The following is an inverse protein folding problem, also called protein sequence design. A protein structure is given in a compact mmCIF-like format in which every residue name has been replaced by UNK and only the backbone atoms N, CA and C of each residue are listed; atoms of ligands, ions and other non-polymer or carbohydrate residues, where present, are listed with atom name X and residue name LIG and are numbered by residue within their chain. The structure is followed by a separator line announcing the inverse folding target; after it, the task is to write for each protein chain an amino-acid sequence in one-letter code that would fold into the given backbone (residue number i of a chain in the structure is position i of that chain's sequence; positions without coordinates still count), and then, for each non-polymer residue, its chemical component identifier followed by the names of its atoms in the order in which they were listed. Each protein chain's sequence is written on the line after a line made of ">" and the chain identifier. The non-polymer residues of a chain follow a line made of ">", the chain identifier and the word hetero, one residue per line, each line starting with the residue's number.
data_IF_479710266678
#
_entry.id   IF_479710266678
#
_cell.length_a   1.000
_cell.length_b   1.000
_cell.length_c   1.000
_cell.angle_alpha   90.00
_cell.angle_beta   90.00
_cell.angle_gamma   90.00
#
_symmetry.space_group_name_H-M   'P 1'
#
loop_
_entity.id
_entity.type
_entity.pdbx_description
1 polymer ?
#
# COMPACT_ATOMS: atom_id res chain seq x y z
N UNK A 1 3.38 3.16 -25.93
CA UNK A 1 3.42 4.85 -25.88
C UNK A 1 2.42 5.49 -23.91
N UNK A 2 3.44 5.96 -22.82
CA UNK A 2 2.91 6.37 -22.46
C UNK A 2 1.98 7.49 -22.31
N UNK A 3 0.57 7.86 -22.13
CA UNK A 3 0.16 8.84 -22.45
C UNK A 3 -0.12 9.76 -21.51
N UNK A 4 -0.51 9.42 -20.26
CA UNK A 4 -0.10 10.46 -18.95
C UNK A 4 0.83 9.77 -17.85
N UNK A 5 1.20 9.99 -16.72
CA UNK A 5 1.94 9.43 -14.94
C UNK A 5 1.21 10.47 -14.03
N UNK A 6 1.10 10.00 -12.91
CA UNK A 6 1.13 10.65 -12.16
C UNK A 6 0.94 9.42 -10.68
N UNK A 7 0.98 10.54 -9.66
CA UNK A 7 1.08 9.20 -8.17
C UNK A 7 1.89 10.22 -7.06
N UNK A 8 2.53 9.51 -6.09
CA UNK A 8 2.65 10.05 -4.66
C UNK A 8 4.04 8.90 -4.57
N UNK A 9 5.15 10.00 -4.52
CA UNK A 9 6.23 9.16 -4.18
C UNK A 9 7.14 8.66 -2.71
N UNK A 10 6.12 8.95 -1.91
CA UNK A 10 5.97 8.97 -0.29
C UNK A 10 4.17 8.64 -0.05
N UNK A 11 3.59 7.54 -0.46
CA UNK A 11 2.73 6.87 -0.21
C UNK A 11 3.12 5.48 -0.84
N UNK A 12 2.51 5.01 0.53
CA UNK A 12 2.70 3.30 0.03
C UNK A 12 2.17 2.02 1.21
N UNK A 13 3.13 1.11 1.56
CA UNK A 13 2.49 -0.04 2.56
C UNK A 13 3.04 0.32 3.88
N UNK A 14 4.16 1.12 3.77
CA UNK A 14 4.62 1.53 4.79
C UNK A 14 3.92 2.69 5.96
N UNK A 15 3.12 3.63 4.88
CA UNK A 15 1.78 4.51 5.85
C UNK A 15 0.73 3.91 6.51
N UNK A 16 0.39 2.47 6.03
CA UNK A 16 -0.56 1.54 6.02
C UNK A 16 -0.13 1.40 7.53
N UNK A 17 1.29 0.44 7.49
CA UNK A 17 1.42 0.00 8.56
C UNK A 17 1.84 0.95 9.97
N UNK A 18 1.97 2.11 9.84
CA UNK A 18 2.43 3.72 10.67
C UNK A 18 1.05 3.30 11.06
N UNK A 19 0.06 3.41 10.45
CA UNK A 19 -1.64 4.14 10.94
C UNK A 19 -1.93 2.90 12.12
N UNK A 20 -1.68 1.46 11.99
CA UNK A 20 -1.81 0.41 12.80
C UNK A 20 -0.96 0.64 13.85
N UNK A 21 0.50 0.92 13.47
CA UNK A 21 1.38 0.76 14.82
C UNK A 21 0.75 1.80 15.97
N UNK A 22 0.22 3.08 15.11
CA UNK A 22 -0.02 4.08 15.93
C UNK A 22 -1.04 3.75 16.67
N UNK A 23 -2.07 3.05 16.14
CA UNK A 23 -3.20 2.74 16.69
C UNK A 23 -3.39 1.36 18.12
N UNK A 24 -2.21 0.95 17.48
CA UNK A 24 -1.77 -0.68 19.06
C UNK A 24 -1.25 -0.02 20.13
N UNK A 25 0.02 0.85 19.49
CA UNK A 25 0.25 1.68 20.86
C UNK A 25 -0.32 2.64 21.47
N UNK A 26 -1.28 3.43 20.97
CA UNK A 26 -1.97 4.34 21.63
C UNK A 26 -3.38 3.75 22.79
N UNK A 27 -3.85 2.55 21.72
CA UNK A 27 -4.67 1.16 22.78
C UNK A 27 -3.53 0.79 23.78
N UNK A 28 -2.66 0.14 23.76
CA UNK A 28 -1.53 -0.44 24.75
C UNK A 28 -1.61 0.71 26.16
N UNK A 29 -1.05 1.91 25.07
CA UNK A 29 -0.87 3.16 26.51
C UNK A 29 -2.32 3.56 27.46
N UNK A 30 -3.66 3.43 26.46
CA UNK A 30 -4.47 3.37 27.38
C UNK A 30 -4.83 2.50 28.70
N UNK A 31 -4.43 1.11 28.19
CA UNK A 31 -4.35 -0.23 29.09
C UNK A 31 -3.22 -0.52 30.16
N UNK A 32 -2.27 -0.23 29.99
CA UNK A 32 -1.53 -0.01 30.47
C UNK A 32 -0.61 0.97 31.10
N UNK A 33 -0.76 2.13 30.20
CA UNK A 33 0.11 3.09 30.83
C UNK A 33 0.99 3.85 30.67
N UNK A 34 1.98 2.50 29.68
CA UNK A 34 3.27 2.70 28.75
C UNK A 34 3.15 3.00 27.26
N UNK A 35 3.88 4.00 27.19
CA UNK A 35 4.12 4.59 26.07
C UNK A 35 5.56 3.53 24.92
N UNK A 36 5.06 2.69 24.18
CA UNK A 36 5.60 1.81 23.47
C UNK A 36 6.90 3.06 22.19
N UNK A 37 6.22 4.08 21.53
CA UNK A 37 7.25 4.62 21.14
C UNK A 37 8.97 4.87 21.87
N UNK A 38 9.06 4.88 22.79
CA UNK A 38 10.14 5.32 23.84
C UNK A 38 10.74 4.43 23.80
N UNK A 39 10.64 2.79 23.55
CA UNK A 39 11.00 1.48 23.47
C UNK A 39 11.53 1.14 22.10
N UNK A 40 12.83 1.39 21.17
CA UNK A 40 13.05 1.21 19.89
C UNK A 40 12.82 -0.28 19.36
N UNK A 41 13.20 -1.07 20.80
CA UNK A 41 13.01 -2.82 20.85
C UNK A 41 11.35 -3.04 20.63
N UNK A 42 10.75 -2.50 21.71
CA UNK A 42 9.18 -2.67 21.63
C UNK A 42 8.33 -2.27 20.09
N UNK A 43 8.84 -0.81 19.89
CA UNK A 43 8.47 -0.52 18.34
C UNK A 43 8.74 -1.45 17.49
N UNK A 44 10.02 -1.75 17.15
CA UNK A 44 10.51 -2.73 15.97
C UNK A 44 9.62 -4.09 15.84
N UNK A 45 9.33 -4.86 17.14
CA UNK A 45 8.49 -5.68 17.14
C UNK A 45 7.06 -5.42 16.73
N UNK A 46 6.34 -3.93 17.68
CA UNK A 46 5.30 -3.54 17.03
C UNK A 46 5.21 -3.74 15.30
N UNK A 47 6.29 -2.68 14.98
CA UNK A 47 6.16 -3.04 13.20
C UNK A 47 6.10 -3.90 12.83
N UNK A 48 6.79 -5.28 12.96
CA UNK A 48 6.49 -6.70 12.28
C UNK A 48 5.61 -7.06 12.26
N UNK A 49 5.06 -6.88 13.62
CA UNK A 49 3.39 -7.90 13.78
C UNK A 49 2.15 -6.99 13.42
N UNK A 50 2.26 -5.63 13.17
CA UNK A 50 1.31 -4.82 12.35
C UNK A 50 1.31 -4.77 11.07
N UNK A 51 2.36 -5.12 10.52
CA UNK A 51 2.99 -5.74 9.08
C UNK A 51 2.17 -7.14 8.60
N UNK A 52 1.86 -7.97 9.32
CA UNK A 52 2.03 -9.27 9.56
C UNK A 52 0.27 -8.95 9.45
N UNK A 53 -0.10 -8.27 10.83
CA UNK A 53 -1.40 -8.12 11.27
C UNK A 53 -2.69 -7.65 9.72
N UNK A 54 -1.68 -6.93 8.94
CA UNK A 54 -2.63 -6.02 7.75
C UNK A 54 -2.52 -7.15 6.26
N UNK A 55 -1.38 -7.77 6.44
CA UNK A 55 -1.38 -8.80 5.70
C UNK A 55 -2.54 -9.73 6.03
N UNK A 56 -2.56 -10.28 6.83
CA UNK A 56 -3.60 -11.31 7.63
C UNK A 56 -5.04 -10.79 7.24
N UNK A 57 -5.21 -9.61 7.81
CA UNK A 57 -6.74 -8.61 7.77
C UNK A 57 -6.74 -8.66 6.21
N UNK A 58 -5.83 -9.19 5.04
CA UNK A 58 -6.46 -9.19 3.38
C UNK A 58 -7.16 -10.25 3.34
N UNK A 59 -6.97 -11.10 3.66
CA UNK A 59 -7.75 -12.54 3.78
C UNK A 59 -8.57 -12.63 4.75
N UNK A 60 -8.54 -12.21 5.86
CA UNK A 60 -9.28 -12.51 7.17
C UNK A 60 -10.16 -11.71 7.57
N UNK A 61 -11.27 -11.79 8.09
CA UNK A 61 -11.90 -10.15 8.80
C UNK A 61 -11.21 -10.06 10.07
N UNK A 62 -10.72 -10.69 11.06
CA UNK A 62 -10.05 -10.28 11.74
C UNK A 62 -8.89 -10.93 12.16
N UNK A 63 -7.99 -10.63 13.15
CA UNK A 63 -6.67 -11.04 13.87
C UNK A 63 -6.25 -10.36 14.95
N UNK A 64 -5.30 -11.27 15.96
CA UNK A 64 -5.01 -11.12 17.48
C UNK A 64 -3.69 -10.60 16.62
N UNK A 65 -3.24 -9.21 17.25
CA UNK A 65 -2.03 -8.80 17.39
C UNK A 65 -1.54 -9.50 18.75
N UNK A 66 -0.76 -10.34 18.89
CA UNK A 66 0.12 -10.86 20.45
C UNK A 66 1.62 -10.86 20.45
N UNK A 67 2.24 -9.59 21.18
CA UNK A 67 3.28 -9.66 21.51
C UNK A 67 3.60 -10.13 22.93
N UNK A 68 4.23 -11.32 23.85
CA UNK A 68 4.30 -11.22 24.98
C UNK A 68 5.48 -10.67 25.07
N UNK A 69 5.87 -10.00 26.23
CA UNK A 69 7.20 -9.50 26.80
C UNK A 69 7.16 -8.45 26.22
N UNK A 70 6.57 -7.93 25.79
CA UNK A 70 6.74 -6.55 25.40
C UNK A 70 7.38 -5.34 25.66
N UNK A 71 6.84 -5.06 26.61
CA UNK A 71 7.96 -3.95 27.59
C UNK A 71 8.07 -4.29 28.70
N UNK A 72 8.14 -3.49 30.55
CA UNK A 72 8.03 -3.83 31.26
C UNK A 72 8.33 -2.32 32.52
N UNK A 73 7.45 -2.93 33.38
CA UNK A 73 7.16 -1.26 33.99
C UNK A 73 7.86 -1.66 35.59
N UNK A 74 7.59 -1.19 36.40
CA UNK A 74 7.30 -1.31 38.42
C UNK A 74 6.83 -2.77 38.37
N UNK A 75 5.77 -3.02 37.71
CA UNK A 75 4.74 -4.12 38.40
C UNK A 75 5.15 -5.43 37.57
N UNK A 76 6.18 -5.45 36.72
CA UNK A 76 6.62 -6.86 35.96
C UNK A 76 6.31 -6.64 34.57
N UNK A 77 6.67 -7.59 33.83
CA UNK A 77 6.76 -7.68 31.95
C UNK A 77 5.25 -7.55 32.21
N UNK A 78 5.12 -6.53 30.90
CA UNK A 78 3.87 -6.20 30.19
C UNK A 78 3.69 -7.33 28.12
N UNK A 79 2.22 -7.55 28.60
CA UNK A 79 2.05 -8.36 27.23
C UNK A 79 1.27 -7.53 26.23
N UNK A 80 1.09 -7.29 25.13
CA UNK A 80 0.29 -6.71 24.42
C UNK A 80 -0.39 -8.02 23.43
N UNK A 81 -2.13 -7.79 23.78
CA UNK A 81 -2.79 -8.68 23.03
C UNK A 81 -4.03 -8.17 22.67
N UNK A 82 -4.16 -7.19 21.85
CA UNK A 82 -5.10 -6.69 20.76
C UNK A 82 -5.72 -7.41 19.32
N UNK A 83 -6.97 -7.59 19.58
CA UNK A 83 -7.90 -8.04 18.51
C UNK A 83 -8.12 -6.74 17.53
N UNK A 84 -7.74 -6.69 16.44
CA UNK A 84 -7.92 -5.97 15.17
C UNK A 84 -8.76 -6.74 13.91
N UNK A 85 -10.01 -6.00 13.56
CA UNK A 85 -10.95 -6.43 12.56
C UNK A 85 -10.62 -5.66 10.94
N UNK A 86 -11.08 -5.86 10.25
CA UNK A 86 -10.48 -5.71 9.00
C UNK A 86 -11.41 -4.27 9.06
N UNK A 87 -12.74 -4.10 9.10
CA UNK A 87 -13.29 -2.85 9.57
C UNK A 87 -12.50 -1.55 10.22
N UNK A 88 -11.97 -2.01 11.38
CA UNK A 88 -10.73 -1.37 12.10
C UNK A 88 -10.03 -0.76 11.46
N UNK A 89 -9.01 -1.54 10.79
CA UNK A 89 -7.97 -1.49 9.62
C UNK A 89 -8.35 0.21 8.26
N UNK A 90 -9.43 -0.45 7.73
CA UNK A 90 -9.82 0.04 6.66
C UNK A 90 -10.09 1.47 7.47
N UNK A 91 -10.91 2.33 8.83
CA UNK A 91 -10.76 3.11 9.11
C UNK A 91 -9.74 4.12 9.67
N UNK A 92 -9.20 3.28 9.66
CA UNK A 92 -7.59 3.97 10.07
C UNK A 92 -6.53 4.05 8.78
N UNK A 93 -7.00 3.65 7.69
CA UNK A 93 -6.18 4.13 5.76
C UNK A 93 -6.97 4.61 4.99
N UNK A 94 -8.82 4.66 5.21
CA UNK A 94 -9.42 5.16 4.49
C UNK A 94 -9.03 6.48 3.58
N UNK A 95 -8.41 7.44 4.65
CA UNK A 95 -7.72 8.24 3.40
C UNK A 95 -6.72 8.54 2.77
N UNK A 96 -5.61 7.31 3.40
CA UNK A 96 -4.55 7.35 2.50
C UNK A 96 -5.27 6.38 1.22
N UNK A 97 -5.97 5.94 1.09
CA UNK A 97 -6.93 5.21 0.07
C UNK A 97 -7.63 6.22 -0.71
N UNK A 98 -7.73 7.34 -0.60
CA UNK A 98 -8.85 8.42 -0.96
C UNK A 98 -7.43 9.25 -1.59
N UNK A 99 -6.50 9.13 -1.38
CA UNK A 99 -5.44 9.79 -2.16
C UNK A 99 -5.02 8.67 -2.80
N UNK A 100 -4.47 8.35 -2.77
CA UNK A 100 -4.68 7.36 -4.19
C UNK A 100 -5.53 7.39 -5.18
N UNK A 101 -6.41 7.77 -5.54
CA UNK A 101 -7.44 7.79 -6.38
C UNK A 101 -7.45 9.21 -7.06
N UNK A 102 -6.92 10.59 -6.13
CA UNK A 102 -6.35 11.50 -6.90
C UNK A 102 -5.70 11.70 -7.79
N UNK A 103 -4.54 11.02 -7.68
CA UNK A 103 -3.52 11.14 -8.87
C UNK A 103 -4.30 10.20 -10.50
N UNK A 104 -5.16 9.31 -10.10
CA UNK A 104 -5.62 8.60 -10.86
C UNK A 104 -6.42 9.80 -12.17
N UNK A 105 -7.44 10.33 -11.32
CA UNK A 105 -8.07 11.40 -11.78
C UNK A 105 -7.34 12.30 -12.78
N UNK A 106 -6.39 12.98 -12.11
CA UNK A 106 -5.54 14.09 -12.88
C UNK A 106 -4.64 13.04 -14.11
N UNK A 107 -4.26 11.78 -14.06
CA UNK A 107 -3.77 11.34 -15.02
C UNK A 107 -4.54 11.09 -16.28
N UNK A 108 -6.04 10.49 -15.89
CA UNK A 108 -6.81 10.02 -16.80
C UNK A 108 -7.49 11.86 -17.55
N UNK A 109 -7.14 12.94 -17.17
CA UNK A 109 -7.28 13.95 -17.24
C UNK A 109 -6.48 14.60 -18.31
N UNK A 110 -5.08 14.63 -18.45
CA UNK A 110 -4.05 14.52 -18.32
C UNK A 110 -3.64 13.94 -19.88
N UNK A 111 -3.89 12.59 -19.92
CA UNK A 111 -4.26 11.83 -21.06
C UNK A 111 -5.50 12.12 -22.01
N UNK A 112 -6.64 13.29 -21.97
CA UNK A 112 -7.01 13.66 -22.64
C UNK A 112 -8.51 12.40 -22.67
N UNK A 113 -8.38 11.86 -21.60
CA UNK A 113 -9.58 10.66 -21.75
C UNK A 113 -10.37 10.68 -20.61
N UNK A 114 -11.74 9.78 -21.10
CA UNK A 114 -12.69 9.41 -20.09
C UNK A 114 -12.25 8.01 -19.06
N UNK A 115 -13.04 7.71 -17.86
CA UNK A 115 -12.63 6.39 -17.34
C UNK A 115 -13.31 5.74 -18.24
N UNK A 116 -14.62 5.60 -18.80
CA UNK A 116 -15.26 4.62 -20.26
C UNK A 116 -14.17 4.04 -20.96
N UNK A 117 -13.17 4.70 -21.91
CA UNK A 117 -12.34 4.86 -22.63
C UNK A 117 -11.08 4.04 -21.98
N UNK A 118 -10.76 3.81 -20.63
CA UNK A 118 -10.17 2.62 -20.12
C UNK A 118 -10.51 1.10 -20.40
N UNK A 119 -9.62 0.41 -21.08
CA UNK A 119 -9.84 -0.82 -21.36
C UNK A 119 -9.77 -2.09 -20.07
N UNK A 120 -8.24 -1.92 -19.65
CA UNK A 120 -8.30 -2.79 -18.95
C UNK A 120 -7.50 -2.01 -17.49
N UNK A 121 -7.75 -2.25 -15.95
CA UNK A 121 -6.51 -1.68 -14.96
C UNK A 121 -5.83 -2.77 -14.63
N UNK A 122 -5.08 -2.83 -14.42
CA UNK A 122 -3.69 -3.82 -13.84
C UNK A 122 -3.48 -3.03 -12.59
N UNK A 123 -3.27 -4.14 -11.29
CA UNK A 123 -2.87 -3.72 -10.00
C UNK A 123 -0.95 -4.39 -9.77
N UNK A 124 -0.51 -3.33 -9.67
CA UNK A 124 0.58 -3.66 -9.44
C UNK A 124 0.86 -3.17 -7.80
N UNK A 125 1.94 -4.31 -7.25
CA UNK A 125 2.54 -4.10 -5.66
C UNK A 125 1.45 -4.73 -4.62
N UNK A 126 2.14 -5.02 -3.54
CA UNK A 126 1.56 -6.37 -2.64
C UNK A 126 0.37 -5.37 -1.84
N UNK A 127 0.62 -4.08 -1.30
CA UNK A 127 -0.63 -3.62 -0.95
C UNK A 127 -2.01 -3.12 -1.88
N UNK A 128 -1.59 -3.83 -2.72
CA UNK A 128 -3.32 -3.63 -4.18
C UNK A 128 -3.69 -4.88 -3.15
N UNK A 129 -3.07 -5.74 -3.05
CA UNK A 129 -3.82 -7.04 -2.39
C UNK A 129 -5.01 -6.71 -1.30
N UNK A 130 -4.99 -5.67 -0.52
CA UNK A 130 -6.00 -5.32 0.59
C UNK A 130 -6.96 -5.12 -0.70
N UNK A 131 -8.67 -5.83 0.01
CA UNK A 131 -9.77 -5.27 -0.22
C UNK A 131 -10.23 -4.35 -0.25
N UNK A 132 -10.20 -3.47 0.11
CA UNK A 132 -10.77 -2.04 0.00
C UNK A 132 -10.08 -0.91 -0.77
N UNK A 133 -8.86 -1.45 -1.14
CA UNK A 133 -8.16 -0.93 -2.65
C UNK A 133 -8.91 -1.37 -3.78
N UNK A 134 -8.92 -2.55 -3.87
CA UNK A 134 -9.97 -3.28 -5.22
C UNK A 134 -10.82 -2.38 -5.29
N UNK A 135 -11.74 -2.73 -4.19
CA UNK A 135 -13.17 -1.74 -4.27
C UNK A 135 -12.93 -0.30 -4.21
N UNK A 136 -12.10 0.18 -3.61
CA UNK A 136 -12.14 1.82 -4.54
C UNK A 136 -11.62 2.00 -5.69
N UNK A 137 -10.47 1.02 -6.45
CA UNK A 137 -10.32 1.16 -8.06
C UNK A 137 -11.48 1.02 -8.72
N UNK A 138 -12.69 -0.11 -8.12
CA UNK A 138 -13.70 -1.00 -9.36
C UNK A 138 -14.44 0.42 -8.66
N UNK A 139 -14.73 0.87 -8.10
CA UNK A 139 -15.55 1.77 -8.12
C UNK A 139 -15.07 2.91 -8.70
N UNK A 140 -14.21 3.22 -8.79
CA UNK A 140 -13.62 4.60 -9.48
C UNK A 140 -13.74 4.11 -11.03
N UNK A 141 -12.81 3.34 -11.16
CA UNK A 141 -13.08 3.18 -12.61
C UNK A 141 -14.24 2.24 -13.62
N UNK A 142 -15.14 2.09 -12.54
CA UNK A 142 -16.52 1.22 -12.98
C UNK A 142 -16.37 -0.50 -13.52
N UNK A 143 -14.97 -1.22 -13.44
CA UNK A 143 -14.51 -1.94 -13.94
C UNK A 143 -13.75 -3.09 -12.99
N UNK A 144 -13.59 -4.10 -13.15
CA UNK A 144 -12.73 -4.90 -12.29
C UNK A 144 -11.53 -4.68 -13.14
N UNK A 145 -11.05 -5.28 -12.20
CA UNK A 145 -8.81 -5.18 -12.00
C UNK A 145 -8.37 -6.96 -12.88
N UNK A 146 -7.73 -6.74 -13.51
CA UNK A 146 -7.51 -7.95 -14.25
C UNK A 146 -6.44 -8.97 -13.03
N UNK A 147 -6.86 -9.99 -13.65
CA UNK A 147 -6.37 -11.15 -12.18
C UNK A 147 -5.21 -12.05 -12.59
N UNK A 148 -5.19 -11.59 -13.82
CA UNK A 148 -4.20 -12.69 -14.70
C UNK A 148 -2.51 -11.69 -14.79
N UNK A 149 -2.49 -10.91 -13.93
CA UNK A 149 -1.26 -10.15 -13.97
C UNK A 149 -0.67 -10.31 -12.32
N UNK A 150 0.52 -11.15 -11.86
CA UNK A 150 1.54 -11.11 -10.97
C UNK A 150 1.81 -9.28 -10.64
N UNK A 151 1.28 -9.06 -9.02
CA UNK A 151 1.39 -8.24 -8.71
C UNK A 151 2.77 -8.05 -8.42
N UNK A 152 3.39 -8.68 -8.02
CA UNK A 152 4.86 -8.62 -7.40
C UNK A 152 6.26 -9.01 -8.38
N UNK A 153 5.85 -9.63 -9.53
CA UNK A 153 7.00 -10.18 -10.49
C UNK A 153 6.81 -9.13 -11.95
N UNK A 154 5.48 -8.69 -11.86
CA UNK A 154 5.52 -7.86 -13.17
C UNK A 154 6.30 -6.66 -13.52
N UNK A 155 7.04 -6.21 -12.88
CA UNK A 155 7.92 -4.99 -12.95
C UNK A 155 8.86 -5.52 -13.04
N UNK A 156 9.78 -6.45 -12.60
CA UNK A 156 10.97 -7.60 -12.48
C UNK A 156 11.20 -8.12 -14.03
N UNK A 157 9.57 -8.27 -14.48
CA UNK A 157 9.90 -9.41 -15.92
C UNK A 157 9.70 -8.01 -16.90
N UNK A 158 9.29 -6.93 -16.71
CA UNK A 158 9.32 -5.62 -17.42
C UNK A 158 10.57 -5.53 -18.13
N UNK A 159 11.37 -5.05 -16.69
CA UNK A 159 12.80 -4.64 -16.67
C UNK A 159 13.52 -5.75 -18.01
N UNK A 160 13.18 -6.98 -17.60
CA UNK A 160 14.20 -8.19 -18.42
C UNK A 160 13.58 -7.87 -19.90
N UNK A 161 12.17 -7.76 -19.96
CA UNK A 161 12.08 -7.19 -21.67
C UNK A 161 12.85 -6.35 -21.91
N UNK A 162 12.92 -5.33 -21.41
CA UNK A 162 13.40 -4.11 -21.61
C UNK A 162 14.93 -3.86 -22.06
N UNK A 163 15.99 -4.93 -21.46
CA UNK A 163 17.18 -5.35 -21.31
C UNK A 163 16.95 -6.26 -22.81
N UNK A 164 16.70 -7.17 -23.05
CA UNK A 164 16.43 -7.55 -24.25
C UNK A 164 16.14 -7.31 -25.16
N UNK A 165 15.05 -6.08 -25.40
CA UNK A 165 15.13 -5.26 -26.33
C UNK A 165 16.09 -4.50 -26.57
N UNK A 166 16.63 -4.04 -25.61
CA UNK A 166 18.07 -3.33 -25.55
C UNK A 166 19.64 -3.73 -26.22
N UNK A 167 19.12 -5.08 -26.11
CA UNK A 167 20.54 -6.28 -26.46
C UNK A 167 20.04 -6.78 -28.35
N UNK A 168 18.97 -6.29 -28.78
CA UNK A 168 18.22 -6.60 -29.79
C UNK A 168 17.96 -8.41 -30.35
N UNK A 169 17.89 -9.08 -28.61
CA UNK A 169 16.74 -10.02 -28.95
C UNK A 169 15.02 -9.93 -28.89
N UNK A 170 14.98 -9.16 -28.46
CA UNK A 170 13.78 -8.67 -28.50
C UNK A 170 13.55 -8.22 -29.83
N UNK A 171 12.79 -8.19 -30.66
CA UNK A 171 12.69 -7.27 -31.72
C UNK A 171 10.86 -7.22 -32.15
N UNK A 172 10.62 -5.90 -32.58
CA UNK A 172 9.33 -5.36 -32.83
C UNK A 172 8.36 -4.70 -31.87
N UNK A 173 9.34 -4.36 -30.83
CA UNK A 173 8.25 -3.72 -29.16
C UNK A 173 9.27 -2.40 -29.60
N UNK A 174 8.84 -1.34 -29.26
CA UNK A 174 8.09 0.17 -29.29
C UNK A 174 7.81 0.72 -28.37
N UNK A 175 8.62 1.33 -27.35
CA UNK A 175 8.29 2.02 -26.10
C UNK A 175 8.46 3.05 -26.44
N UNK A 176 7.46 4.13 -25.93
CA UNK A 176 7.50 5.50 -25.82
C UNK A 176 6.97 6.35 -24.38
N UNK A 177 8.04 6.51 -23.59
CA UNK A 177 7.44 7.40 -22.34
C UNK A 177 7.70 8.80 -22.34
N UNK A 178 7.47 9.05 -20.74
CA UNK A 178 7.35 10.46 -20.87
C UNK A 178 8.12 10.80 -19.33
N UNK A 179 8.51 12.67 -19.24
CA UNK A 179 8.53 13.30 -17.64
C UNK A 179 7.64 13.24 -17.24
N UNK A 180 8.21 13.00 -15.69
CA UNK A 180 6.27 13.12 -14.97
C UNK A 180 5.83 14.76 -14.31
N UNK A 181 7.28 15.46 -14.40
CA UNK A 181 7.00 16.67 -14.10
C UNK A 181 7.55 17.74 -14.76
N UNK A 182 6.99 18.84 -15.20
CA UNK A 182 7.16 19.87 -15.98
C UNK A 182 8.67 20.41 -15.15
N UNK A 183 9.17 20.80 -16.30
CA UNK A 183 10.92 21.24 -15.79
C UNK A 183 10.87 22.95 -16.62
N UNK A 184 11.08 23.90 -15.33
CA UNK A 184 11.35 25.53 -15.53
C UNK A 184 12.78 26.12 -15.12
N UNK A 185 12.31 27.47 -15.43
CA UNK A 185 13.71 28.15 -14.93
C UNK A 185 12.74 29.38 -14.02
N UNK A 186 13.21 30.08 -12.91
CA UNK A 186 12.70 31.00 -12.17
C UNK A 186 12.67 32.54 -12.77
#
# INVERSE_FOLDING_TARGET
>A
EVLATNGDTFLGGEDFDLRLIDYLANEFKKDVGVDLHNDPLALQRLKEAAEKAKIELSSSQQTDVNLPYITADASGPKHLNIRVTRAKLESLVEDLIEKTIEPCKIAIKDAGLKVSEIDDVILVGGQTRMPKVQEAVKEFFGKEARKDVNPDEAVAIGAAIQGAVLSGEVKDVLLLDVTPLSLGIE
#
